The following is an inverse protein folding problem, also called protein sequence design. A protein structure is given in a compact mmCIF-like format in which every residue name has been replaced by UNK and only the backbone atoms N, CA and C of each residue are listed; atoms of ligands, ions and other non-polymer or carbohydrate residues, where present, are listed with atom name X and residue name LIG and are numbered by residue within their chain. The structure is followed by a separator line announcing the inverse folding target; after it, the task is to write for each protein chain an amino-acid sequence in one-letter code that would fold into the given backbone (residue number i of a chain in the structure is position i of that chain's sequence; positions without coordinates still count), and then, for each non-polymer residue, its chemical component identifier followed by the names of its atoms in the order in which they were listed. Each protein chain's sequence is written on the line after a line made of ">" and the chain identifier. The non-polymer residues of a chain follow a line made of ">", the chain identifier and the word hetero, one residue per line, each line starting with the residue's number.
data_IF_122797385396
#
_entry.id   IF_122797385396
#
_cell.length_a   1.000
_cell.length_b   1.000
_cell.length_c   1.000
_cell.angle_alpha   90.00
_cell.angle_beta   90.00
_cell.angle_gamma   90.00
#
_symmetry.space_group_name_H-M   'P 1'
#
loop_
_entity.id
_entity.type
_entity.pdbx_description
1 polymer ?
#
# COMPACT_ATOMS: atom_id res chain seq x y z
N UNK A 1 7.66 1.30 -9.29
CA UNK A 1 6.45 2.02 -8.38
C UNK A 1 6.25 2.93 -9.47
N UNK A 2 5.45 4.22 -8.77
CA UNK A 2 5.27 5.20 -9.77
C UNK A 2 5.99 6.70 -9.33
N UNK A 3 6.97 7.39 -10.03
CA UNK A 3 7.55 7.93 -9.81
C UNK A 3 7.46 9.45 -9.38
N UNK A 4 8.22 10.32 -9.06
CA UNK A 4 7.76 11.41 -8.31
C UNK A 4 6.57 11.76 -7.66
N UNK A 5 6.61 10.54 -5.98
CA UNK A 5 6.29 10.47 -5.08
C UNK A 5 6.76 11.37 -3.95
N UNK A 6 6.15 11.86 -2.93
CA UNK A 6 6.80 12.05 -1.69
C UNK A 6 7.52 10.86 -1.12
N UNK A 7 8.98 11.60 -0.26
CA UNK A 7 9.62 10.93 0.66
C UNK A 7 8.00 9.82 1.30
N UNK A 8 8.82 8.51 1.95
CA UNK A 8 8.43 8.11 2.99
C UNK A 8 8.82 8.79 4.99
N UNK A 9 8.46 8.34 5.71
CA UNK A 9 8.78 8.40 6.80
C UNK A 9 10.09 8.85 6.95
N UNK A 10 11.00 7.96 6.56
CA UNK A 10 12.47 8.12 6.72
C UNK A 10 13.35 8.70 5.57
N UNK A 11 12.27 9.49 4.59
CA UNK A 11 13.32 10.48 3.74
C UNK A 11 13.30 9.59 2.70
N UNK A 12 13.58 8.17 2.19
CA UNK A 12 13.70 7.80 1.26
C UNK A 12 12.74 7.94 0.15
N UNK A 13 12.77 8.21 -1.13
CA UNK A 13 11.90 8.56 -2.33
C UNK A 13 11.85 7.56 -3.02
N UNK A 14 11.17 6.52 -3.43
CA UNK A 14 10.84 5.65 -4.75
C UNK A 14 11.45 5.79 -5.61
N UNK A 15 12.48 6.56 -5.98
CA UNK A 15 13.98 6.52 -7.02
C UNK A 15 14.18 5.51 -6.79
N UNK A 16 14.97 5.90 -5.27
CA UNK A 16 16.11 5.00 -4.93
C UNK A 16 15.93 3.17 -4.73
N UNK A 17 14.84 2.80 -4.88
CA UNK A 17 14.51 1.62 -5.71
C UNK A 17 14.22 1.50 -6.93
N UNK A 18 14.77 2.29 -7.50
CA UNK A 18 14.64 2.26 -9.43
C UNK A 18 15.89 2.74 -9.68
N UNK A 19 16.45 2.74 -9.21
CA UNK A 19 18.24 3.65 -9.25
C UNK A 19 19.23 2.11 -9.86
N UNK A 20 19.23 0.94 -9.17
CA UNK A 20 19.16 0.14 -9.23
C UNK A 20 18.39 -1.04 -8.93
N UNK A 21 17.84 -1.63 -10.44
CA UNK A 21 17.22 -2.51 -9.89
C UNK A 21 17.66 -4.52 -9.36
N UNK A 22 18.92 -4.11 -9.90
CA UNK A 22 19.09 -5.97 -9.24
C UNK A 22 19.46 -5.49 -7.64
N UNK A 23 20.25 -4.59 -7.24
CA UNK A 23 20.79 -4.01 -5.92
C UNK A 23 19.42 -4.13 -4.98
N UNK A 24 18.63 -3.07 -5.73
CA UNK A 24 16.90 -3.58 -4.74
C UNK A 24 16.47 -4.15 -4.75
N UNK A 25 16.55 -5.75 -5.54
CA UNK A 25 15.90 -7.08 -5.41
C UNK A 25 16.21 -7.59 -4.86
N UNK A 26 17.56 -7.56 -4.71
CA UNK A 26 18.53 -8.79 -3.87
C UNK A 26 18.09 -8.12 -2.34
N UNK A 27 18.25 -7.00 -2.06
CA UNK A 27 18.15 -6.64 -1.10
C UNK A 27 16.94 -6.10 -0.01
N UNK A 28 15.68 -5.98 -1.44
CA UNK A 28 14.35 -6.61 -0.65
C UNK A 28 13.80 -8.06 -0.48
N UNK A 29 14.47 -8.85 -1.28
CA UNK A 29 14.33 -10.44 -1.06
C UNK A 29 15.40 -10.88 0.05
N UNK A 30 16.04 -10.42 0.41
CA UNK A 30 17.04 -10.04 1.75
C UNK A 30 16.23 -10.19 2.95
N UNK A 31 15.73 -9.21 3.06
CA UNK A 31 14.92 -8.18 3.64
C UNK A 31 13.56 -9.23 4.03
N UNK A 32 12.88 -9.57 3.09
CA UNK A 32 11.67 -10.31 3.24
C UNK A 32 11.63 -11.47 4.14
N UNK A 33 12.89 -12.52 3.51
CA UNK A 33 13.38 -14.06 4.14
C UNK A 33 13.78 -13.27 5.58
N UNK A 34 14.58 -12.45 6.16
CA UNK A 34 14.74 -12.29 7.18
C UNK A 34 13.31 -12.11 7.89
N UNK A 35 12.87 -11.53 7.88
CA UNK A 35 11.36 -11.12 8.37
C UNK A 35 10.40 -12.28 8.30
N UNK A 36 9.97 -13.27 7.54
CA UNK A 36 9.53 -14.34 7.54
C UNK A 36 10.16 -15.65 8.43
N UNK A 37 11.85 -15.60 8.53
CA UNK A 37 12.49 -16.16 9.44
C UNK A 37 12.17 -15.92 10.49
N UNK A 38 12.48 -14.88 11.23
CA UNK A 38 12.38 -13.98 12.71
C UNK A 38 11.10 -13.80 12.80
N UNK A 39 9.79 -14.22 12.03
CA UNK A 39 8.48 -13.70 12.33
C UNK A 39 8.10 -12.18 12.78
N UNK A 40 8.92 -11.32 12.72
CA UNK A 40 9.29 -10.41 13.27
C UNK A 40 9.04 -8.59 11.73
N UNK A 41 8.22 -8.09 11.82
CA UNK A 41 8.72 -6.60 11.30
C UNK A 41 9.32 -5.72 11.91
N UNK A 42 10.38 -5.53 10.72
CA UNK A 42 11.11 -3.76 12.11
C UNK A 42 10.05 -3.16 12.61
N UNK A 43 10.52 -2.53 13.73
CA UNK A 43 10.06 -1.70 14.43
C UNK A 43 9.53 -0.42 13.87
N UNK A 44 10.72 0.31 12.93
CA UNK A 44 10.25 1.70 12.38
C UNK A 44 8.94 1.53 11.56
N UNK A 45 8.92 0.17 10.96
CA UNK A 45 7.74 0.19 10.34
C UNK A 45 6.28 0.21 11.00
N UNK A 46 6.38 -0.07 12.29
CA UNK A 46 5.18 0.06 13.07
C UNK A 46 4.69 1.51 13.22
N UNK A 47 5.68 2.58 12.37
CA UNK A 47 5.53 3.60 13.08
C UNK A 47 4.73 4.51 11.37
N UNK A 48 4.04 5.21 11.37
CA UNK A 48 3.82 6.02 9.98
C UNK A 48 3.23 7.18 10.57
N UNK A 49 3.28 8.16 9.34
CA UNK A 49 2.46 9.55 9.33
C UNK A 49 1.41 9.76 8.65
N UNK A 50 0.61 9.99 10.09
CA UNK A 50 -1.01 10.76 9.54
C UNK A 50 -0.89 11.97 9.01
N UNK A 51 -1.38 11.65 7.26
CA UNK A 51 -1.54 13.19 7.02
C UNK A 51 -2.83 13.37 6.94
N UNK A 52 -3.87 14.17 7.12
CA UNK A 52 -5.47 14.68 7.15
C UNK A 52 -5.20 15.87 5.96
N UNK A 53 -5.75 15.30 4.94
CA UNK A 53 -6.24 16.15 3.34
C UNK A 53 -7.48 16.50 3.49
N UNK A 54 -7.59 17.86 3.56
CA UNK A 54 -9.66 18.17 3.80
C UNK A 54 -10.39 18.22 2.23
N UNK A 55 -11.61 17.31 2.27
CA UNK A 55 -12.43 16.84 1.16
C UNK A 55 -12.63 17.86 0.31
N UNK A 56 -12.36 19.24 0.63
CA UNK A 56 -12.80 20.00 -0.17
C UNK A 56 -14.25 20.70 -0.04
N UNK A 57 -15.14 19.88 1.15
CA UNK A 57 -16.59 20.21 1.36
C UNK A 57 -16.09 20.48 2.72
N UNK A 58 -17.69 20.41 3.31
CA UNK A 58 -17.85 20.50 4.92
C UNK A 58 -17.18 22.15 5.68
N UNK A 59 -17.52 21.63 6.89
CA UNK A 59 -16.89 22.58 7.77
C UNK A 59 -15.53 22.34 7.98
N UNK A 60 -14.14 22.89 7.49
CA UNK A 60 -12.84 22.85 8.19
C UNK A 60 -12.73 22.18 9.52
N UNK A 61 -13.52 22.82 10.55
CA UNK A 61 -13.41 22.51 11.92
C UNK A 61 -13.93 20.67 12.34
N UNK A 62 -14.46 20.40 11.36
CA UNK A 62 -15.25 19.31 12.06
C UNK A 62 -14.27 18.20 11.29
N UNK A 63 -13.88 16.97 12.22
CA UNK A 63 -12.87 15.92 11.51
C UNK A 63 -13.58 14.81 10.58
N UNK A 64 -14.77 15.17 10.22
CA UNK A 64 -15.14 14.56 9.21
C UNK A 64 -15.55 15.11 7.89
N UNK A 65 -14.56 16.09 7.81
CA UNK A 65 -14.33 16.97 6.86
C UNK A 65 -12.87 16.55 5.79
N UNK A 66 -12.06 15.85 6.45
CA UNK A 66 -10.74 15.17 6.26
C UNK A 66 -11.22 13.98 5.78
N UNK A 67 -9.86 13.65 4.98
CA UNK A 67 -8.97 11.84 4.81
C UNK A 67 -8.23 11.71 5.30
N UNK A 68 -7.90 10.75 6.03
CA UNK A 68 -6.68 10.48 6.64
C UNK A 68 -5.91 9.61 5.96
N UNK A 69 -4.87 10.17 5.31
CA UNK A 69 -4.03 9.35 4.58
C UNK A 69 -2.70 9.10 5.18
N UNK A 70 -2.48 7.16 5.05
CA UNK A 70 -1.70 7.13 6.23
C UNK A 70 -0.08 6.96 5.05
N UNK A 71 0.90 7.35 5.14
CA UNK A 71 2.13 7.36 4.68
C UNK A 71 2.64 6.04 5.57
N UNK A 72 3.29 5.28 4.29
CA UNK A 72 3.85 3.98 5.13
C UNK A 72 5.38 4.22 4.28
N UNK A 73 6.59 3.10 4.84
CA UNK A 73 7.16 2.82 4.28
C UNK A 73 7.62 2.27 2.63
N UNK A 74 8.03 2.36 1.80
CA UNK A 74 8.37 2.08 0.64
C UNK A 74 8.44 0.58 1.07
N UNK A 75 9.64 -0.21 1.31
CA UNK A 75 10.05 -0.72 1.89
C UNK A 75 8.53 -1.88 1.93
N UNK A 76 7.92 -1.66 2.77
CA UNK A 76 6.77 -2.29 3.46
C UNK A 76 5.47 -2.05 2.03
N UNK A 77 5.66 -1.16 1.67
CA UNK A 77 4.94 -1.05 0.52
C UNK A 77 4.68 -2.03 -0.43
N UNK A 78 6.36 -2.44 -1.03
CA UNK A 78 6.91 -3.21 -1.94
C UNK A 78 6.44 -4.84 -1.58
N UNK A 79 6.68 -5.14 0.19
CA UNK A 79 6.72 -6.28 0.65
C UNK A 79 4.75 -6.71 0.46
N UNK A 80 3.99 -5.67 1.25
CA UNK A 80 2.95 -5.84 0.53
C UNK A 80 2.27 -6.68 -0.65
N UNK A 81 2.35 -5.98 -1.21
CA UNK A 81 2.59 -6.26 -2.91
C UNK A 81 2.72 -7.86 -2.93
N UNK A 82 4.03 -8.38 -2.78
CA UNK A 82 4.58 -9.55 -2.92
C UNK A 82 3.46 -10.43 -1.72
N UNK A 83 3.29 -10.16 -0.57
CA UNK A 83 2.22 -10.75 -0.03
C UNK A 83 0.80 -10.65 -1.05
N UNK A 84 -0.03 -9.80 -0.63
CA UNK A 84 -1.07 -9.43 -1.71
C UNK A 84 -1.06 -10.84 -2.79
N UNK A 85 0.15 -10.67 -3.57
CA UNK A 85 -0.66 -11.32 -4.92
C UNK A 85 -0.03 -12.92 -4.75
N UNK A 86 0.81 -13.63 -3.31
CA UNK A 86 0.68 -14.72 -2.99
C UNK A 86 -0.41 -14.95 -2.39
N UNK A 87 -0.99 -14.49 -1.76
CA UNK A 87 -2.38 -14.60 -0.85
C UNK A 87 -3.53 -14.69 -1.92
N UNK A 88 -3.60 -13.93 -2.85
CA UNK A 88 -4.59 -13.96 -4.12
C UNK A 88 -4.21 -15.50 -5.10
N UNK A 89 -3.50 -16.02 -4.61
CA UNK A 89 -2.61 -17.67 -5.61
C UNK A 89 -3.60 -18.44 -4.87
N UNK A 90 -3.55 -18.34 -3.48
CA UNK A 90 -3.91 -19.56 -2.31
C UNK A 90 -5.44 -19.06 -2.03
N UNK A 91 -5.88 -17.76 -1.75
CA UNK A 91 -7.27 -17.47 -1.89
C UNK A 91 -8.45 -17.41 -2.67
N UNK A 92 -9.56 -18.22 -2.86
CA UNK A 92 -10.42 -18.13 -4.02
C UNK A 92 -11.57 -17.45 -3.28
N UNK A 93 -11.58 -15.72 -3.96
CA UNK A 93 -12.16 -14.76 -3.85
C UNK A 93 -13.47 -15.33 -4.54
N UNK A 94 -14.88 -14.99 -3.87
CA UNK A 94 -16.15 -14.78 -4.08
C UNK A 94 -16.35 -13.91 -5.42
N UNK A 95 -16.99 -14.44 -6.39
CA UNK A 95 -17.59 -13.95 -7.75
C UNK A 95 -18.27 -12.53 -7.62
N UNK A 96 -19.09 -12.73 -6.43
CA UNK A 96 -19.36 -11.44 -6.17
C UNK A 96 -18.62 -10.23 -5.44
N UNK A 97 -17.51 -10.32 -4.78
CA UNK A 97 -16.32 -9.39 -4.81
C UNK A 97 -16.01 -8.64 -5.37
N UNK A 98 -16.82 -7.38 -5.41
CA UNK A 98 -16.19 -6.41 -6.28
C UNK A 98 -15.21 -5.46 -5.64
N UNK A 99 -14.82 -4.78 -4.49
CA UNK A 99 -14.43 -3.96 -3.84
C UNK A 99 -12.89 -4.91 -3.98
N UNK A 100 -11.82 -3.97 -4.10
CA UNK A 100 -10.59 -4.20 -4.80
C UNK A 100 -10.15 -5.61 -5.33
N UNK A 101 -11.10 -4.96 -6.35
CA UNK A 101 -11.38 -6.51 -7.16
C UNK A 101 -10.38 -5.98 -8.75
N UNK A 102 -9.39 -6.14 -9.62
CA UNK A 102 -8.87 -5.66 -10.29
C UNK A 102 -10.10 -5.97 -11.59
N UNK A 103 -10.06 -4.74 -12.90
CA UNK A 103 -10.86 -5.31 -13.50
C UNK A 103 -12.46 -4.81 -13.21
N UNK A 104 -12.91 -5.00 -11.87
CA UNK A 104 -14.21 -4.35 -11.35
C UNK A 104 -14.00 -2.94 -11.00
N UNK A 105 -15.33 -2.53 -11.37
CA UNK A 105 -15.94 -0.72 -11.03
C UNK A 105 -17.13 -0.79 -9.99
N UNK A 106 -17.14 0.40 -10.08
CA UNK A 106 -18.71 0.80 -9.49
C UNK A 106 -19.62 0.11 -10.27
N UNK A 107 -19.63 0.47 -11.50
CA UNK A 107 -20.33 0.71 -12.78
C UNK A 107 -21.10 -1.06 -12.48
N UNK A 108 -19.88 -2.04 -12.72
CA UNK A 108 -20.52 -3.46 -12.44
C UNK A 108 -21.52 -3.24 -11.26
N UNK A 109 -21.13 -3.21 -9.95
CA UNK A 109 -22.02 -3.50 -8.82
C UNK A 109 -23.22 -3.18 -9.06
N UNK A 110 -23.38 -1.72 -9.76
CA UNK A 110 -24.70 -1.24 -10.21
C UNK A 110 -25.31 -1.66 -11.41
N UNK A 111 -24.77 -2.49 -12.23
CA UNK A 111 -25.75 -3.90 -13.19
C UNK A 111 -25.79 -5.04 -12.50
N UNK A 112 -25.27 -5.09 -11.51
CA UNK A 112 -25.33 -7.09 -10.60
C UNK A 112 -26.79 -6.71 -9.51
N UNK A 113 -27.04 -5.40 -9.21
CA UNK A 113 -28.31 -5.02 -8.32
C UNK A 113 -29.63 -4.68 -9.02
N UNK A 114 -29.12 -4.00 -10.42
CA UNK A 114 -30.33 -4.11 -11.00
C UNK A 114 -31.12 -5.52 -11.74
#
# INVERSE_FOLDING_TARGET
>A
MKKDKAADPTGIVSEVFMADENCSVEWLTSLCNLIVAQRRIPDDWKSSILLLVFKGKGDPTECGSYRAIKLLEHALKVIERVFKRRIREKVKIDVVQFGFMPGKGTTDVIFTVR
#
